data_IF_851099452882
#
_entry.id   IF_851099452882
#
_cell.length_a   1.000
_cell.length_b   1.000
_cell.length_c   1.000
_cell.angle_alpha   90.00
_cell.angle_beta   90.00
_cell.angle_gamma   90.00
#
_symmetry.space_group_name_H-M   'P 1'
#
loop_
_entity.id
_entity.type
_entity.pdbx_description
1 polymer ?
#
# COMPACT_ATOMS: atom_id res chain seq x y z
N UNK A 1 -34.66 7.22 5.26
CA UNK A 1 -34.07 6.71 5.63
C UNK A 1 -32.73 6.88 4.63
N UNK A 2 -31.60 7.76 4.93
CA UNK A 2 -30.40 8.26 4.19
C UNK A 2 -30.07 6.95 4.37
N UNK A 3 -29.62 6.32 3.09
CA UNK A 3 -28.69 5.34 2.81
C UNK A 3 -27.82 5.30 3.28
N UNK A 4 -26.67 5.20 4.67
CA UNK A 4 -25.50 5.17 5.06
C UNK A 4 -24.58 5.17 4.04
N UNK A 5 -23.12 5.54 3.98
CA UNK A 5 -22.02 5.35 3.30
C UNK A 5 -22.03 3.64 2.98
N UNK A 6 -21.23 3.39 2.31
CA UNK A 6 -21.09 1.89 1.69
C UNK A 6 -19.71 1.81 1.64
N UNK A 7 -18.59 1.24 2.91
CA UNK A 7 -17.05 1.19 2.57
C UNK A 7 -16.81 0.19 2.36
N UNK A 8 -15.49 -0.21 2.11
CA UNK A 8 -14.67 -1.16 1.47
C UNK A 8 -13.72 -1.30 2.12
N UNK A 9 -13.16 -2.02 3.38
CA UNK A 9 -12.32 -2.45 3.95
C UNK A 9 -11.04 -3.46 3.80
N UNK A 10 -9.68 -3.48 3.27
CA UNK A 10 -8.90 -4.45 3.44
C UNK A 10 -8.82 -4.91 4.53
N UNK A 11 -9.34 -6.79 4.48
CA UNK A 11 -8.69 -7.47 5.47
C UNK A 11 -7.30 -7.61 5.25
N UNK A 12 -6.82 -8.42 6.74
CA UNK A 12 -5.37 -8.79 6.78
C UNK A 12 -4.57 -7.65 7.37
N UNK A 13 -3.67 -6.72 7.37
CA UNK A 13 -3.09 -6.03 8.35
C UNK A 13 -3.40 -4.64 8.54
N UNK A 14 -4.01 -3.97 7.29
CA UNK A 14 -4.57 -2.59 7.80
C UNK A 14 -5.54 -2.71 8.33
N UNK A 15 -6.57 -4.15 8.63
CA UNK A 15 -8.01 -4.16 8.94
C UNK A 15 -7.92 -3.23 10.17
N UNK A 16 -7.45 -3.57 11.31
CA UNK A 16 -8.00 -3.19 12.56
C UNK A 16 -7.63 -1.73 12.85
N UNK A 17 -6.45 -0.98 12.10
CA UNK A 17 -6.28 -0.01 12.31
C UNK A 17 -7.00 0.84 11.32
N UNK A 18 -7.41 0.38 10.24
CA UNK A 18 -9.10 1.01 9.72
C UNK A 18 -9.92 1.22 10.38
N UNK A 19 -10.51 0.16 10.85
CA UNK A 19 -11.25 0.13 12.18
C UNK A 19 -11.54 1.25 13.33
N UNK A 20 -10.19 1.20 14.34
CA UNK A 20 -10.05 2.02 14.71
C UNK A 20 -9.97 3.49 13.93
N UNK A 21 -9.50 3.88 12.81
CA UNK A 21 -9.86 5.45 12.17
C UNK A 21 -11.11 5.40 12.39
N UNK A 22 -11.64 4.77 11.85
CA UNK A 22 -12.98 4.98 11.01
C UNK A 22 -14.25 5.29 12.68
N UNK A 23 -13.64 4.70 13.57
CA UNK A 23 -14.00 4.77 15.14
C UNK A 23 -14.12 6.38 15.67
N UNK A 24 -12.40 6.34 15.57
CA UNK A 24 -12.18 7.92 15.96
C UNK A 24 -12.38 8.87 15.45
N UNK A 25 -12.52 8.45 13.87
CA UNK A 25 -13.18 9.35 13.18
C UNK A 25 -14.57 10.13 13.39
N UNK A 26 -15.91 9.38 14.45
CA UNK A 26 -16.98 9.14 14.28
C UNK A 26 -17.53 8.66 13.59
N UNK A 27 -17.11 8.72 12.20
CA UNK A 27 -17.77 8.21 11.40
C UNK A 27 -18.26 6.68 11.07
N UNK A 28 -17.92 5.60 11.74
CA UNK A 28 -18.81 4.25 12.22
C UNK A 28 -17.74 3.71 13.53
N UNK A 29 -18.90 3.42 14.58
CA UNK A 29 -18.36 2.49 14.99
C UNK A 29 -17.90 1.39 15.35
N UNK A 30 -16.61 0.31 15.26
CA UNK A 30 -16.82 -0.61 14.60
C UNK A 30 -15.63 -1.41 15.65
N UNK A 31 -16.34 -2.42 15.67
CA UNK A 31 -15.72 -3.44 16.71
C UNK A 31 -15.16 -4.51 15.73
N UNK A 32 -13.90 -5.11 15.15
CA UNK A 32 -12.99 -5.57 14.35
C UNK A 32 -13.06 -7.35 14.35
N UNK A 33 -13.43 -7.37 15.70
CA UNK A 33 -13.99 -8.97 16.20
C UNK A 33 -15.65 -9.31 15.33
N UNK A 34 -16.18 -8.56 15.77
CA UNK A 34 -17.32 -8.68 14.53
C UNK A 34 -17.50 -9.27 13.49
N UNK A 35 -15.81 -9.09 12.46
CA UNK A 35 -15.59 -9.42 11.36
C UNK A 35 -15.12 -10.88 11.16
N UNK A 36 -15.03 -11.82 12.15
CA UNK A 36 -14.65 -13.22 12.14
C UNK A 36 -15.50 -13.93 11.57
N UNK A 37 -16.82 -14.17 11.22
CA UNK A 37 -17.04 -14.76 10.18
C UNK A 37 -18.52 -13.75 9.36
N UNK A 38 -18.87 -12.31 10.14
CA UNK A 38 -19.87 -11.46 9.06
C UNK A 38 -19.01 -10.83 7.96
N UNK A 39 -18.82 -10.81 7.11
CA UNK A 39 -18.40 -9.63 5.71
C UNK A 39 -18.84 -8.39 6.04
N UNK A 40 -20.19 -8.11 6.27
CA UNK A 40 -20.65 -7.27 5.71
C UNK A 40 -21.26 -6.49 7.57
N UNK A 41 -21.15 -5.28 7.98
CA UNK A 41 -21.82 -4.98 9.14
C UNK A 41 -22.56 -3.51 8.89
N UNK A 42 -23.62 -3.42 9.03
CA UNK A 42 -24.56 -2.20 9.12
C UNK A 42 -23.88 -1.55 10.54
N UNK A 43 -23.82 -0.07 10.08
CA UNK A 43 -23.83 0.47 11.41
C UNK A 43 -24.91 1.94 11.25
N UNK A 44 -25.09 2.44 12.04
CA UNK A 44 -26.47 4.05 12.06
C UNK A 44 -26.24 5.35 10.60
N UNK A 45 -24.98 4.93 10.66
CA UNK A 45 -23.97 5.91 9.57
C UNK A 45 -23.95 4.95 8.49
N UNK A 46 -22.73 4.06 8.50
CA UNK A 46 -22.44 3.49 7.14
C UNK A 46 -22.66 1.89 7.59
N UNK A 47 -22.53 1.09 5.94
CA UNK A 47 -22.21 -0.10 5.72
C UNK A 47 -20.54 -0.58 5.62
N UNK A 48 -20.12 -1.26 6.32
CA UNK A 48 -18.75 -1.69 6.24
C UNK A 48 -18.95 -2.95 5.57
N UNK A 49 -17.80 -3.11 4.79
CA UNK A 49 -17.77 -4.75 4.38
C UNK A 49 -16.28 -5.03 4.38
N UNK A 50 -16.46 -6.48 4.60
CA UNK A 50 -14.31 -6.43 4.71
C UNK A 50 -14.08 -7.46 3.54
N UNK A 51 -13.01 -6.87 2.74
CA UNK A 51 -12.83 -8.07 1.09
C UNK A 51 -11.33 -7.73 1.33
N UNK A 52 -10.49 -8.68 0.85
CA UNK A 52 -9.32 -9.03 0.30
C UNK A 52 -8.69 -7.24 -0.29
N UNK A 53 -7.13 -7.20 0.15
CA UNK A 53 -6.91 -5.61 -0.08
C UNK A 53 -6.92 -5.51 -1.49
N UNK A 54 -6.90 -6.22 -2.94
CA UNK A 54 -6.88 -6.24 -4.03
C UNK A 54 -8.06 -6.11 -4.71
N UNK A 55 -9.42 -6.15 -4.06
CA UNK A 55 -10.58 -6.32 -4.36
C UNK A 55 -11.41 -4.85 -3.65
N UNK A 56 -10.63 -3.99 -2.74
CA UNK A 56 -11.16 -2.94 -2.33
C UNK A 56 -11.57 -2.01 -3.82
N UNK A 57 -10.65 -1.77 -4.56
CA UNK A 57 -10.49 -1.09 -5.30
C UNK A 57 -11.69 -1.07 -6.73
N UNK A 58 -11.86 -2.51 -6.53
CA UNK A 58 -13.17 -3.25 -7.66
C UNK A 58 -13.70 -3.05 -6.88
N UNK A 59 -14.48 -3.20 -5.81
CA UNK A 59 -15.54 -2.85 -5.05
C UNK A 59 -16.13 -1.03 -4.90
N UNK A 60 -15.39 -0.35 -5.25
CA UNK A 60 -15.08 0.91 -5.05
C UNK A 60 -15.46 1.60 -6.74
N UNK A 61 -14.56 1.04 -7.81
CA UNK A 61 -14.75 1.53 -9.03
C UNK A 61 -16.08 1.21 -9.86
N UNK A 62 -16.50 -0.05 -9.37
CA UNK A 62 -17.97 -0.92 -9.45
C UNK A 62 -19.32 -0.54 -8.67
N UNK A 63 -18.54 0.68 -8.18
CA UNK A 63 -19.74 1.52 -7.65
C UNK A 63 -20.63 0.26 -6.32
N UNK A 64 -20.08 -0.62 -5.40
CA UNK A 64 -20.40 -1.84 -4.71
C UNK A 64 -20.24 -0.71 -3.68
N UNK A 65 -19.21 -0.28 -3.79
CA UNK A 65 -19.24 0.50 -2.32
C UNK A 65 -18.53 2.40 -2.96
N UNK A 66 -19.11 2.89 -1.90
CA UNK A 66 -18.91 4.77 -2.14
C UNK A 66 -17.45 4.89 -1.89
N UNK A 67 -16.71 4.42 -1.09
CA UNK A 67 -15.43 4.81 -0.84
C UNK A 67 -14.70 3.56 -0.02
N UNK A 68 -13.58 3.19 -0.11
CA UNK A 68 -12.82 2.21 0.59
C UNK A 68 -11.36 2.80 1.15
N UNK A 69 -10.64 2.00 1.78
CA UNK A 69 -9.40 1.55 2.50
C UNK A 69 -8.87 0.58 1.85
N UNK A 70 -6.99 1.19 0.96
CA UNK A 70 -6.74 0.48 0.67
C UNK A 70 -5.06 1.00 0.73
N UNK A 71 -3.76 0.01 0.67
CA UNK A 71 -2.80 0.35 0.41
C UNK A 71 -2.41 1.08 -0.90
N UNK A 72 -1.89 2.04 -1.19
CA UNK A 72 -0.78 2.59 -2.37
C UNK A 72 -0.25 1.47 -3.47
N UNK A 73 0.52 0.59 -2.60
CA UNK A 73 0.40 -0.56 -2.99
C UNK A 73 -0.07 -1.07 -4.20
N UNK A 74 -1.01 -1.63 -3.73
CA UNK A 74 -2.50 -2.44 -4.45
C UNK A 74 -2.52 -1.35 -5.69
N UNK A 75 -2.60 0.13 -5.33
CA UNK A 75 -3.24 1.02 -6.79
C UNK A 75 -1.55 1.56 -7.80
N UNK A 76 -0.87 1.06 -7.22
CA UNK A 76 0.10 0.85 -8.18
C UNK A 76 0.16 -0.69 -9.06
N UNK A 77 -0.17 -1.36 -8.27
CA UNK A 77 -0.40 -2.60 -9.22
C UNK A 77 -1.34 -2.82 -10.12
N UNK A 78 -2.33 -2.20 -9.47
CA UNK A 78 -3.87 -2.47 -10.38
C UNK A 78 -4.65 -0.75 -10.62
N UNK A 79 -4.11 -0.65 -11.17
CA UNK A 79 -4.70 0.74 -11.60
C UNK A 79 -6.29 0.41 -12.04
N UNK A 80 -6.90 1.54 -11.19
CA UNK A 80 -8.48 1.20 -11.50
C UNK A 80 -8.86 2.97 -11.25
N UNK A 81 -10.06 3.31 -11.86
CA UNK A 81 -10.58 4.61 -12.39
C UNK A 81 -11.76 4.58 -10.72
N UNK A 82 -10.20 5.07 -9.88
CA UNK A 82 -10.70 5.24 -8.29
C UNK A 82 -9.97 6.45 -7.75
N UNK A 83 -10.63 7.47 -7.09
CA UNK A 83 -9.86 8.76 -7.14
C UNK A 83 -9.18 8.63 -5.60
N UNK A 84 -7.98 8.64 -5.51
CA UNK A 84 -7.53 8.99 -3.95
C UNK A 84 -7.86 10.04 -3.30
N UNK A 85 -8.08 10.29 -2.08
CA UNK A 85 -8.96 11.62 -1.46
C UNK A 85 -7.99 12.01 -0.36
N UNK A 86 -7.49 10.63 0.59
CA UNK A 86 -6.86 11.32 1.88
C UNK A 86 -5.30 10.32 1.73
N UNK A 87 -4.27 10.70 2.10
CA UNK A 87 -3.45 9.85 2.69
C UNK A 87 -3.66 9.84 4.00
N UNK A 88 -3.61 8.19 5.08
CA UNK A 88 -4.19 8.05 5.93
C UNK A 88 -3.20 7.76 7.24
N UNK A 89 -1.37 7.71 6.38
CA UNK A 89 -0.54 7.92 7.00
C UNK A 89 -0.03 6.57 7.97
N UNK A 90 -1.06 5.71 7.77
CA UNK A 90 -0.49 4.07 8.48
C UNK A 90 -0.46 2.54 7.77
N UNK A 91 -0.32 1.72 8.32
CA UNK A 91 0.55 1.10 7.40
C UNK A 91 1.45 1.36 6.34
N UNK A 92 2.63 1.30 6.96
CA UNK A 92 3.16 2.29 5.90
C UNK A 92 4.29 0.58 5.62
N UNK A 93 4.73 0.81 4.63
CA UNK A 93 5.48 -0.03 3.75
C UNK A 93 6.23 0.37 2.79
N UNK A 94 7.27 -0.20 2.11
CA UNK A 94 8.50 0.18 1.32
C UNK A 94 8.51 -0.88 -0.17
N UNK A 95 8.13 -0.95 -1.38
CA UNK A 95 8.15 -1.33 -2.37
C UNK A 95 9.93 -1.45 -2.75
N UNK A 96 11.02 -1.95 -2.33
CA UNK A 96 12.75 -2.24 -2.53
C UNK A 96 12.94 -3.77 -3.24
N UNK A 97 14.36 -2.69 -4.00
CA UNK A 97 15.06 -4.03 -5.13
C UNK A 97 15.62 -4.45 -3.84
N UNK A 98 15.88 -6.26 -4.11
CA UNK A 98 16.53 -6.62 -3.13
C UNK A 98 17.07 -7.54 -3.29
N UNK A 99 18.89 -8.17 -3.73
CA UNK A 99 19.63 -8.68 -4.30
C UNK A 99 20.05 -9.72 -3.03
N UNK A 100 20.94 -11.18 -3.46
CA UNK A 100 21.73 -11.90 -2.31
C UNK A 100 22.78 -11.19 -1.97
N UNK A 101 23.16 -11.39 -0.77
CA UNK A 101 24.75 -10.62 -0.11
C UNK A 101 25.37 -11.13 -0.80
N UNK A 102 26.54 -10.52 -1.54
CA UNK A 102 27.63 -10.42 -2.15
C UNK A 102 27.73 -10.43 -3.34
N UNK A 103 26.51 -10.72 -4.35
CA UNK A 103 25.90 -10.49 -5.63
C UNK A 103 26.41 -9.22 -6.63
N UNK A 104 26.82 -9.09 -7.48
CA UNK A 104 27.37 -7.98 -8.39
C UNK A 104 25.69 -6.78 -7.97
N UNK A 105 25.12 -6.99 -7.62
CA UNK A 105 23.45 -6.25 -7.93
C UNK A 105 23.95 -5.31 -5.99
N UNK A 106 24.22 -5.99 -4.83
CA UNK A 106 24.33 -5.55 -3.99
C UNK A 106 25.39 -4.87 -3.96
N UNK A 107 26.37 -4.76 -4.52
CA UNK A 107 27.35 -3.86 -4.53
C UNK A 107 27.39 -2.61 -6.02
N UNK A 108 25.94 -2.60 -6.51
CA UNK A 108 25.27 -1.54 -7.07
C UNK A 108 25.93 -2.04 -8.67
N UNK A 109 26.72 -2.53 -8.93
CA UNK A 109 26.71 -3.29 -10.33
C UNK A 109 25.96 -3.93 -11.27
N UNK A 110 24.59 -3.34 -12.00
CA UNK A 110 23.49 -3.89 -12.68
C UNK A 110 24.29 -4.72 -14.17
N UNK A 111 23.56 -6.05 -14.36
CA UNK A 111 24.42 -6.63 -15.98
C UNK A 111 23.10 -6.14 -16.91
N UNK A 112 23.51 -6.34 -18.22
CA UNK A 112 22.77 -6.12 -19.23
C UNK A 112 21.33 -6.67 -19.37
N UNK A 113 21.11 -8.27 -18.44
CA UNK A 113 20.31 -8.91 -18.66
C UNK A 113 20.00 -9.41 -17.14
N UNK A 114 18.78 -8.76 -16.76
CA UNK A 114 18.27 -8.76 -15.14
C UNK A 114 17.23 -9.11 -15.15
N UNK A 115 16.84 -10.83 -14.06
CA UNK A 115 15.80 -11.44 -14.23
C UNK A 115 15.04 -10.84 -12.67
N UNK A 116 14.06 -10.09 -12.14
CA UNK A 116 13.20 -9.84 -11.25
C UNK A 116 12.37 -10.31 -10.68
N UNK A 117 12.05 -11.56 -9.49
CA UNK A 117 10.70 -12.11 -8.85
C UNK A 117 10.52 -10.92 -8.47
N UNK A 118 8.63 -10.80 -8.70
CA UNK A 118 7.75 -10.09 -7.53
C UNK A 118 6.59 -10.59 -7.74
N UNK A 119 5.65 -9.98 -6.55
CA UNK A 119 4.48 -9.86 -6.85
C UNK A 119 3.75 -8.71 -7.74
N UNK A 120 4.59 -7.72 -7.83
CA UNK A 120 4.10 -6.20 -7.94
C UNK A 120 4.79 -6.14 -9.53
N UNK A 121 4.69 -7.01 -10.85
CA UNK A 121 5.01 -6.40 -12.10
C UNK A 121 4.82 -5.18 -12.30
N UNK A 122 3.39 -4.77 -12.14
CA UNK A 122 3.51 -3.12 -13.20
C UNK A 122 4.29 -2.51 -12.16
N UNK A 123 4.60 -2.03 -11.04
CA UNK A 123 5.25 -0.84 -10.31
C UNK A 123 6.55 -1.56 -10.11
N UNK A 124 7.12 -2.60 -10.17
CA UNK A 124 8.31 -3.31 -10.48
C UNK A 124 9.23 -2.97 -12.67
N UNK A 125 8.24 -2.90 -13.19
CA UNK A 125 8.12 -2.04 -14.30
C UNK A 125 8.60 -0.81 -14.65
N UNK A 126 7.63 -0.01 -13.78
CA UNK A 126 7.89 1.24 -13.95
C UNK A 126 9.10 1.90 -13.11
N UNK A 127 9.60 1.30 -11.71
CA UNK A 127 10.66 0.97 -11.26
C UNK A 127 12.12 0.76 -12.21
N UNK A 128 12.20 -0.21 -12.91
CA UNK A 128 13.26 -0.46 -13.46
C UNK A 128 13.25 0.52 -14.71
N UNK A 129 12.08 0.79 -15.70
CA UNK A 129 11.69 1.96 -16.83
C UNK A 129 12.62 3.10 -16.28
N UNK A 130 12.18 3.74 -14.88
CA UNK A 130 13.29 5.08 -14.75
C UNK A 130 14.37 4.62 -14.23
N UNK A 131 14.84 3.49 -14.10
CA UNK A 131 16.17 3.55 -13.94
C UNK A 131 17.16 2.99 -15.91
N UNK A 132 15.91 3.10 -16.80
CA UNK A 132 16.81 2.72 -17.92
C UNK A 132 17.29 1.46 -18.22
N UNK A 133 16.52 0.23 -17.03
CA UNK A 133 17.15 -0.47 -17.27
C UNK A 133 16.31 -1.50 -17.99
N UNK A 134 16.93 -2.79 -18.60
CA UNK A 134 16.34 -3.94 -19.00
C UNK A 134 16.13 -5.12 -18.20
N UNK A 135 14.34 -5.51 -17.70
CA UNK A 135 14.27 -6.07 -16.88
C UNK A 135 13.37 -7.92 -17.40
N UNK A 136 13.63 -8.96 -17.27
CA UNK A 136 12.71 -9.81 -17.10
C UNK A 136 11.80 -10.15 -15.67
N UNK A 137 11.14 -9.68 -15.94
CA UNK A 137 9.98 -9.48 -14.59
C UNK A 137 9.13 -11.27 -14.17
N UNK A 138 9.61 -11.42 -13.54
CA UNK A 138 8.90 -13.15 -13.13
C UNK A 138 7.99 -12.86 -12.12
N UNK A 139 6.47 -12.82 -12.27
CA UNK A 139 5.42 -12.99 -11.23
C UNK A 139 5.27 -14.22 -10.19
N UNK A 140 4.96 -14.12 -9.06
CA UNK A 140 4.93 -14.83 -8.38
C UNK A 140 4.01 -14.07 -7.34
N UNK A 141 3.57 -15.52 -6.39
CA UNK A 141 1.99 -14.91 -5.23
C UNK A 141 2.52 -15.10 -4.65
N UNK A 142 3.49 -15.28 -3.93
CA UNK A 142 4.29 -15.88 -2.50
C UNK A 142 5.54 -16.08 -2.91
N UNK A 143 6.26 -16.20 -1.41
CA UNK A 143 7.88 -16.52 -0.97
C UNK A 143 8.76 -15.99 -2.21
N UNK A 144 8.54 -14.54 -2.51
CA UNK A 144 9.29 -14.14 -3.65
C UNK A 144 10.55 -13.84 -3.18
N UNK A 145 10.89 -13.78 -2.05
CA UNK A 145 12.70 -14.31 -1.52
C UNK A 145 13.22 -15.59 -2.10
N UNK A 146 12.42 -16.55 -1.89
CA UNK A 146 13.64 -17.98 -2.33
C UNK A 146 14.10 -18.00 -3.72
N UNK A 147 13.14 -16.82 -4.63
CA UNK A 147 13.30 -17.10 -6.27
C UNK A 147 15.32 -16.77 -6.39
N UNK A 148 15.92 -15.89 -5.80
CA UNK A 148 17.26 -16.19 -6.22
C UNK A 148 17.88 -17.51 -5.58
N UNK A 149 17.50 -17.72 -3.95
CA UNK A 149 18.27 -18.70 -4.03
C UNK A 149 17.82 -20.13 -5.05
N UNK A 150 17.04 -20.52 -4.94
CA UNK A 150 16.12 -21.67 -6.26
C UNK A 150 17.10 -20.76 -7.56
N UNK A 151 18.04 -19.98 -8.01
CA UNK A 151 18.33 -19.67 -9.17
C UNK A 151 17.26 -19.30 -10.70
N UNK A 152 15.78 -18.94 -10.01
CA UNK A 152 14.62 -18.49 -10.97
C UNK A 152 14.63 -16.93 -11.28
N UNK A 153 15.62 -15.56 -10.44
CA UNK A 153 15.66 -15.06 -10.67
C UNK A 153 16.97 -14.29 -9.64
N UNK A 154 17.78 -12.93 -10.97
CA UNK A 154 18.60 -12.55 -9.92
C UNK A 154 18.72 -11.38 -8.54
N UNK A 155 17.53 -11.26 -8.52
CA UNK A 155 17.04 -10.45 -7.54
C UNK A 155 15.30 -10.09 -7.01
N UNK A 156 14.61 -9.32 -6.15
CA UNK A 156 12.94 -9.42 -6.41
C UNK A 156 13.02 -7.79 -5.92
N UNK A 157 11.84 -7.81 -6.31
CA UNK A 157 11.35 -6.61 -5.72
C UNK A 157 9.74 -6.45 -5.01
N UNK A 158 10.14 -6.01 -4.07
CA UNK A 158 8.97 -6.31 -3.13
C UNK A 158 8.28 -5.70 -1.82
N UNK A 159 7.55 -5.82 -0.85
CA UNK A 159 7.03 -4.60 -0.13
C UNK A 159 7.56 -5.33 0.69
N UNK A 160 8.25 -4.91 2.10
CA UNK A 160 8.36 -4.41 3.50
C UNK A 160 8.22 -3.59 4.21
N UNK A 161 8.18 -4.41 5.14
CA UNK A 161 7.54 -3.17 6.47
C UNK A 161 9.17 -2.98 7.10
N UNK A 162 9.81 -4.10 7.63
CA UNK A 162 11.28 -4.04 8.56
C UNK A 162 12.11 -5.01 8.02
N UNK A 163 12.01 -4.61 6.80
CA UNK A 163 13.38 -6.24 6.53
C UNK A 163 13.39 -7.35 6.21
N UNK A 164 12.84 -7.78 7.75
CA UNK A 164 13.02 -8.66 8.56
C UNK A 164 12.95 -10.50 7.45
N UNK A 165 12.27 -10.44 6.76
CA UNK A 165 11.85 -11.31 5.78
C UNK A 165 13.13 -11.32 4.64
N UNK A 166 13.93 -10.55 4.21
CA UNK A 166 14.93 -10.24 3.59
C UNK A 166 16.03 -10.63 4.07
N UNK A 167 16.52 -10.06 5.09
CA UNK A 167 17.80 -10.74 6.27
C UNK A 167 17.73 -11.90 5.98
N UNK A 168 16.52 -12.55 6.68
CA UNK A 168 16.01 -14.05 6.94
C UNK A 168 16.56 -14.65 5.68
N UNK A 169 16.32 -14.67 4.40
CA UNK A 169 16.68 -14.88 3.16
C UNK A 169 18.14 -14.40 2.27
N UNK A 170 19.04 -14.09 3.54
CA UNK A 170 20.62 -13.20 2.76
C UNK A 170 20.18 -12.49 1.64
N UNK A 171 19.10 -11.94 1.66
CA UNK A 171 19.07 -10.33 0.39
C UNK A 171 19.04 -9.07 1.69
N UNK A 172 20.00 -8.35 0.61
CA UNK A 172 20.29 -6.77 1.06
C UNK A 172 19.46 -6.02 0.20
N UNK A 173 18.69 -4.90 0.53
CA UNK A 173 17.88 -3.81 0.02
C UNK A 173 19.02 -3.26 -0.66
N UNK A 174 18.71 -3.33 -1.80
CA UNK A 174 19.80 -2.22 -3.06
C UNK A 174 19.46 -1.25 -3.43
N UNK A 175 17.67 -1.21 -3.45
CA UNK A 175 17.41 0.46 -3.76
C UNK A 175 15.45 0.49 -3.51
N UNK A 176 15.07 1.55 -3.06
CA UNK A 176 13.53 1.72 -2.52
C UNK A 176 13.48 2.15 -3.72
N UNK A 177 12.23 1.38 -4.37
CA UNK A 177 11.17 1.91 -5.52
C UNK A 177 9.91 2.51 -5.26
N UNK A 178 9.42 2.31 -3.89
CA UNK A 178 8.59 3.74 -3.64
C UNK A 178 7.96 3.47 -1.64
N UNK A 179 7.35 4.15 -1.15
CA UNK A 179 6.56 4.00 -0.52
C UNK A 179 5.42 4.15 -0.50
N UNK A 180 4.39 3.15 0.63
CA UNK A 180 2.67 2.84 0.40
C UNK A 180 2.40 3.28 1.56
N UNK A 181 1.44 3.83 2.07
CA UNK A 181 0.33 4.00 3.00
C UNK A 181 -0.89 3.94 2.68
N UNK A 182 -1.51 3.47 4.00
CA UNK A 182 -3.40 3.36 3.57
C UNK A 182 -4.17 4.66 2.85
N UNK A 183 -4.46 4.54 2.31
CA UNK A 183 -5.43 5.37 1.15
C UNK A 183 -6.84 5.53 1.18
N UNK A 184 -7.45 6.70 1.41
CA UNK A 184 -8.84 6.56 1.38
C UNK A 184 -9.48 6.82 -0.63
N UNK A 185 -10.19 6.05 -1.04
CA UNK A 185 -10.37 6.30 -2.28
C UNK A 185 -11.83 5.75 -2.57
N UNK A 186 -11.92 6.37 -3.43
CA UNK A 186 -13.58 6.58 -4.18
C UNK A 186 -13.84 6.46 -5.48
N UNK A 187 -15.35 6.41 -6.03
CA UNK A 187 -15.45 6.45 -7.58
C UNK A 187 -16.37 7.82 -7.97
N UNK A 188 -15.76 8.15 -9.19
CA UNK A 188 -16.29 9.40 -9.63
C UNK A 188 -18.14 9.58 -9.39
N UNK A 189 -18.87 8.16 -9.65
CA UNK A 189 -20.32 8.24 -9.05
C UNK A 189 -20.52 9.01 -8.05
N UNK A 190 -20.37 8.29 -6.94
CA UNK A 190 -20.27 8.66 -5.71
C UNK A 190 -19.65 10.19 -5.36
N UNK A 191 -18.62 10.38 -5.85
CA UNK A 191 -18.28 11.96 -5.76
C UNK A 191 -19.05 12.80 -6.39
N UNK A 192 -19.80 12.08 -7.05
CA UNK A 192 -21.30 13.05 -7.70
C UNK A 192 -22.26 12.98 -7.17
N UNK A 193 -22.72 11.93 -6.83
CA UNK A 193 -24.12 11.87 -6.44
C UNK A 193 -24.42 11.82 -4.63
N UNK A 194 -23.15 11.63 -4.31
CA UNK A 194 -22.97 11.71 -2.63
C UNK A 194 -22.02 12.43 -2.37
N UNK A 195 -21.73 13.87 -2.92
CA UNK A 195 -20.65 14.32 -2.58
C UNK A 195 -20.23 15.17 -1.47
N UNK A 196 -21.72 15.38 -0.97
CA UNK A 196 -21.68 15.64 0.62
C UNK A 196 -20.78 14.65 2.10
N UNK A 197 -21.51 13.43 1.74
CA UNK A 197 -21.14 12.29 2.60
C UNK A 197 -19.28 12.29 1.95
N UNK A 198 -19.07 11.71 0.92
CA UNK A 198 -18.23 11.27 1.00
C UNK A 198 -17.11 12.19 1.37
N UNK A 199 -17.15 14.09 1.33
CA UNK A 199 -16.39 14.75 1.42
C UNK A 199 -16.56 14.83 2.96
N UNK A 200 -17.28 14.63 3.99
CA UNK A 200 -17.50 14.91 5.24
C UNK A 200 -16.50 13.76 5.62
N UNK A 201 -16.71 12.78 5.35
CA UNK A 201 -15.40 11.26 5.36
C UNK A 201 -14.32 11.65 4.87
N UNK A 202 -14.10 11.90 4.23
CA UNK A 202 -12.21 12.59 3.71
C UNK A 202 -12.44 13.59 4.32
N UNK A 203 -12.83 14.34 4.83
CA UNK A 203 -12.39 15.82 6.27
C UNK A 203 -12.50 14.83 7.45
N UNK A 204 -13.48 13.98 7.66
CA UNK A 204 -13.20 13.90 9.46
C UNK A 204 -12.15 12.72 9.41
N UNK A 205 -11.64 11.73 8.64
CA UNK A 205 -10.19 11.07 7.94
C UNK A 205 -9.43 12.13 8.42
N UNK A 206 -9.34 12.64 7.67
CA UNK A 206 -7.81 14.22 7.93
C UNK A 206 -7.65 14.69 8.85
N UNK A 207 -8.58 14.88 9.77
CA UNK A 207 -9.00 15.81 11.47
C UNK A 207 -7.94 14.76 12.35
N UNK A 208 -8.55 13.42 11.76
CA UNK A 208 -8.28 12.55 12.89
C UNK A 208 -6.76 12.09 12.78
N UNK A 209 -6.30 11.64 11.48
CA UNK A 209 -5.00 11.70 10.84
C UNK A 209 -3.98 12.24 11.50
N UNK A 210 -4.35 13.84 11.17
CA UNK A 210 -3.35 15.30 11.39
C UNK A 210 -3.41 15.47 13.11
N UNK A 211 -4.10 14.95 13.80
CA UNK A 211 -4.38 14.99 15.13
C UNK A 211 -3.53 14.16 15.79
N UNK A 212 -3.44 12.46 15.12
CA UNK A 212 -2.74 11.96 15.52
C UNK A 212 -1.33 11.90 15.35
N UNK A 213 -0.99 12.47 14.34
CA UNK A 213 0.90 12.92 13.80
C UNK A 213 1.54 14.17 15.08
N UNK A 214 0.30 15.20 15.73
CA UNK A 214 1.23 16.20 17.07
C UNK A 214 2.48 15.41 17.46
N UNK A 215 3.79 15.97 17.31
CA UNK A 215 4.98 16.16 17.98
C UNK A 215 4.71 15.93 19.96
N UNK A 216 4.48 14.74 20.43
CA UNK A 216 4.19 14.99 21.72
C UNK A 216 3.36 13.61 22.37
N UNK A 217 2.29 12.80 21.25
CA UNK A 217 2.20 11.88 22.42
C UNK A 217 2.65 10.69 21.82
N UNK A 218 3.54 10.30 22.78
CA UNK A 218 4.49 9.29 22.98
C UNK A 218 3.55 7.83 23.09
N UNK A 219 3.03 7.18 21.81
CA UNK A 219 3.26 5.70 21.56
C UNK A 219 4.56 5.06 20.97
N UNK A 220 4.96 4.79 21.96
CA UNK A 220 6.48 4.00 21.86
C UNK A 220 5.67 2.00 21.36
N UNK A 221 6.01 2.40 19.53
CA UNK A 221 6.44 1.28 18.91
C UNK A 221 8.24 1.00 19.20
N UNK A 222 8.60 -0.02 19.14
CA UNK A 222 9.00 -0.80 19.57
C UNK A 222 10.49 -0.09 18.77
N UNK A 223 11.44 0.62 19.78
CA UNK A 223 12.77 1.33 18.82
C UNK A 223 13.39 0.79 18.14
N UNK A 224 13.68 1.11 16.98
CA UNK A 224 14.57 0.41 16.53
C UNK A 224 16.15 1.31 15.95
N UNK A 225 16.45 1.33 17.06
CA UNK A 225 18.36 1.48 17.36
C UNK A 225 18.83 1.81 15.68
N UNK A 226 19.16 2.80 15.96
CA UNK A 226 19.98 3.90 15.00
C UNK A 226 21.45 2.84 15.05
N UNK A 227 21.88 2.62 13.70
CA UNK A 227 23.14 2.94 13.39
C UNK A 227 23.13 1.81 11.52
N UNK A 228 22.79 2.42 10.78
CA UNK A 228 24.12 2.69 9.64
C UNK A 228 23.65 3.93 8.80
N UNK A 229 24.63 5.12 8.47
CA UNK A 229 24.77 5.56 7.68
C UNK A 229 25.36 4.51 6.28
N UNK A 230 24.01 4.75 5.42
CA UNK A 230 24.73 4.36 3.82
C UNK A 230 24.07 5.10 3.20
N UNK A 231 24.87 6.10 2.63
CA UNK A 231 24.84 6.79 1.59
C UNK A 231 24.26 5.83 0.42
N UNK A 232 22.99 6.38 -0.06
CA UNK A 232 22.60 5.74 -1.60
C UNK A 232 23.61 5.85 -2.34
N UNK A 233 24.29 4.63 -2.79
CA UNK A 233 24.39 4.53 -4.10
C UNK A 233 24.41 5.13 -5.37
N UNK A 234 22.88 5.04 -5.93
CA UNK A 234 22.10 5.43 -6.67
C UNK A 234 21.06 6.74 -6.01
N UNK A 235 21.20 8.02 -6.65
CA UNK A 235 20.54 9.24 -6.09
C UNK A 235 19.11 8.91 -7.06
N UNK A 236 18.30 7.72 -6.83
CA UNK A 236 17.59 7.65 -7.42
C UNK A 236 16.06 8.08 -6.76
N UNK A 237 15.40 8.78 -7.41
CA UNK A 237 13.65 9.56 -7.05
C UNK A 237 12.62 8.29 -7.22
N UNK A 238 12.01 8.32 -5.69
CA UNK A 238 11.40 7.69 -5.50
C UNK A 238 10.01 7.35 -6.80
N UNK A 239 9.50 6.46 -6.83
CA UNK A 239 7.52 6.26 -7.82
C UNK A 239 7.39 7.88 -7.68
N UNK A 240 7.15 8.29 -8.47
CA UNK A 240 6.12 9.77 -8.50
C UNK A 240 4.65 8.97 -7.59
N UNK A 241 4.22 10.18 -7.32
CA UNK A 241 3.13 9.39 -6.94
C UNK A 241 1.68 10.06 -8.29
N UNK A 242 1.72 8.62 -8.81
CA UNK A 242 0.48 9.03 -10.13
C UNK A 242 -0.81 9.09 -9.45
N UNK A 243 -0.91 10.70 -9.81
CA UNK A 243 -2.03 11.41 -10.21
C UNK A 243 -2.67 11.13 -11.02
N UNK A 244 -4.30 10.69 -11.26
CA UNK A 244 -4.56 10.51 -12.71
C UNK A 244 -4.08 11.35 -14.04
N UNK A 245 -3.56 10.97 -14.78
CA UNK A 245 -3.27 11.81 -16.25
C UNK A 245 -4.48 11.81 -16.77
N UNK A 246 -5.00 13.19 -16.89
CA UNK A 246 -5.94 13.85 -17.80
C UNK A 246 -5.52 13.33 -19.46
N UNK A 247 -6.04 12.46 -19.68
CA UNK A 247 -6.02 11.82 -20.97
C UNK A 247 -7.47 12.22 -21.86
N UNK A 248 -7.37 13.26 -22.49
CA UNK A 248 -8.05 13.78 -23.27
C UNK A 248 -9.23 12.10 -23.71
#
# INVERSE_FOLDING_TARGET
>A
MSDGLRLALPGGALFEDACRLLSDAGVADIDASRFDRQLKIATPTATVVKVRPTDVPVYVEMGACDAGIVGKDILWESPRDCYELVDLHFGVCRLVLAAPEGSPLAQGRFPQSLRAATKYPIAARRFFDSLGLAVELIKLHGSVELAPAMGLADCVVDITATGRTLVANHLVEVAEAGRSTARLISNQASLKTRSEAVNQLAAALRRTVTAGIQPGSGRSGPAASESVSSESALGVSALPDGGPGTSR
#
